data_IF_112447408481
#
_entry.id   IF_112447408481
#
_cell.length_a   1.000
_cell.length_b   1.000
_cell.length_c   1.000
_cell.angle_alpha   90.00
_cell.angle_beta   90.00
_cell.angle_gamma   90.00
#
_symmetry.space_group_name_H-M   'P 1'
#
loop_
_entity.id
_entity.type
_entity.pdbx_description
1 polymer ?
#
# COMPACT_ATOMS: atom_id res chain seq x y z
N UNK A 1 -34.20 -29.20 -8.17
CA UNK A 1 -33.01 -28.98 -8.86
C UNK A 1 -32.55 -27.83 -8.78
N UNK A 2 -31.57 -27.27 -7.91
CA UNK A 2 -31.09 -25.58 -8.15
C UNK A 2 -29.70 -26.22 -8.54
N UNK A 3 -29.07 -25.03 -9.23
CA UNK A 3 -28.18 -24.94 -10.04
C UNK A 3 -27.72 -23.48 -9.78
N UNK A 4 -26.78 -23.38 -8.89
CA UNK A 4 -25.92 -21.91 -9.04
C UNK A 4 -24.57 -21.82 -8.93
N UNK A 5 -24.15 -20.76 -8.89
CA UNK A 5 -23.04 -20.22 -9.64
C UNK A 5 -22.65 -18.80 -8.86
N UNK A 6 -21.34 -18.84 -8.43
CA UNK A 6 -20.61 -17.55 -8.00
C UNK A 6 -19.49 -16.39 -8.75
N UNK A 7 -19.39 -15.99 -9.20
CA UNK A 7 -18.16 -15.30 -9.72
C UNK A 7 -17.70 -13.86 -8.94
N UNK A 8 -15.99 -13.48 -9.07
CA UNK A 8 -15.52 -12.57 -8.67
C UNK A 8 -14.76 -12.15 -9.57
N UNK A 9 -14.37 -10.80 -9.24
CA UNK A 9 -13.24 -10.39 -10.06
C UNK A 9 -11.81 -9.76 -9.51
N UNK A 10 -10.96 -10.02 -10.29
CA UNK A 10 -9.39 -9.55 -9.54
C UNK A 10 -9.67 -8.02 -9.24
N UNK A 11 -8.98 -7.28 -8.06
CA UNK A 11 -8.79 -6.70 -7.33
C UNK A 11 -7.56 -6.08 -7.46
N UNK A 12 -7.24 -4.81 -6.86
CA UNK A 12 -5.68 -3.87 -7.30
C UNK A 12 -6.01 -3.00 -5.55
N UNK A 13 -4.71 -3.31 -5.12
CA UNK A 13 -3.97 -2.60 -4.01
C UNK A 13 -2.89 -1.37 -4.67
N UNK A 14 -3.51 -0.24 -4.09
CA UNK A 14 -2.45 1.03 -4.77
C UNK A 14 -2.91 2.23 -4.13
N UNK A 15 -1.82 3.05 -3.92
CA UNK A 15 -2.28 4.51 -3.89
C UNK A 15 -0.85 5.40 -4.20
N UNK A 16 -0.33 5.63 -3.45
CA UNK A 16 0.54 6.55 -3.00
C UNK A 16 1.67 6.79 -1.79
N UNK A 17 2.92 7.11 -2.28
CA UNK A 17 3.79 7.73 -0.74
C UNK A 17 4.47 8.60 -1.23
N UNK A 18 4.80 9.61 -0.32
CA UNK A 18 5.13 11.12 -0.36
C UNK A 18 5.93 11.45 0.70
N UNK A 19 6.78 12.20 0.29
CA UNK A 19 7.10 12.84 1.50
C UNK A 19 6.89 14.26 2.71
N UNK A 20 5.90 13.76 3.96
CA UNK A 20 5.84 14.35 4.44
C UNK A 20 6.50 15.57 5.26
N UNK A 21 6.16 17.04 4.44
CA UNK A 21 7.29 18.14 4.84
C UNK A 21 7.44 18.27 6.32
N UNK A 22 6.03 18.88 6.68
CA UNK A 22 6.06 19.32 8.11
C UNK A 22 5.73 17.83 9.11
N UNK A 23 6.12 16.76 8.94
CA UNK A 23 5.90 15.56 9.53
C UNK A 23 4.35 15.22 10.29
N UNK A 24 3.49 15.89 10.22
CA UNK A 24 1.96 15.62 10.71
C UNK A 24 1.49 14.69 10.18
N UNK A 25 1.82 13.64 8.99
CA UNK A 25 1.24 12.48 8.74
C UNK A 25 0.03 12.51 7.91
N UNK A 26 -0.27 13.71 7.23
CA UNK A 26 -1.38 13.93 6.53
C UNK A 26 -1.14 14.13 5.55
N UNK A 27 -1.42 14.20 4.23
CA UNK A 27 -0.67 14.37 3.00
C UNK A 27 -1.58 15.62 2.39
N UNK A 28 -1.15 16.62 2.25
CA UNK A 28 -0.96 18.17 1.90
C UNK A 28 -0.75 18.17 0.95
N UNK A 29 -1.51 19.20 0.22
CA UNK A 29 -1.56 19.99 -0.95
C UNK A 29 0.18 20.95 -1.15
N UNK A 30 0.86 19.83 -1.92
CA UNK A 30 2.34 20.45 -1.98
C UNK A 30 3.46 19.54 -1.67
N UNK A 31 2.99 18.67 -1.34
CA UNK A 31 3.86 17.66 -0.64
C UNK A 31 4.23 16.21 -2.46
N UNK A 32 5.48 15.97 -2.38
CA UNK A 32 5.60 15.63 -3.38
C UNK A 32 5.82 14.14 -2.96
N UNK A 33 5.22 13.18 -4.29
CA UNK A 33 5.51 12.33 -4.20
C UNK A 33 7.28 11.47 -4.30
N UNK A 34 6.63 10.11 -3.75
CA UNK A 34 8.70 9.72 -3.53
C UNK A 34 8.94 8.64 -4.15
N UNK A 35 9.12 8.40 -4.97
CA UNK A 35 9.85 7.71 -6.48
C UNK A 35 11.01 6.75 -6.05
N UNK A 36 10.77 5.36 -6.22
CA UNK A 36 11.63 4.20 -6.20
C UNK A 36 11.96 3.97 -4.21
N UNK A 37 10.41 3.88 -4.11
CA UNK A 37 9.88 3.66 -2.72
C UNK A 37 9.81 1.91 -2.58
N UNK A 38 10.17 0.79 -2.03
CA UNK A 38 10.02 -0.10 -2.32
C UNK A 38 8.91 -0.25 -1.75
N UNK A 39 7.79 -1.21 -2.19
CA UNK A 39 6.64 -1.57 -1.44
C UNK A 39 6.51 -2.90 -1.75
N UNK A 40 6.59 -4.11 -0.43
CA UNK A 40 5.96 -5.00 -0.92
C UNK A 40 4.71 -5.85 -0.72
N UNK A 41 4.03 -6.76 -1.49
CA UNK A 41 2.70 -7.23 -0.79
C UNK A 41 2.83 -8.67 -0.71
N UNK A 42 2.20 -9.24 0.37
CA UNK A 42 2.33 -10.15 1.20
C UNK A 42 1.34 -10.60 1.32
N UNK A 43 0.96 -12.22 1.37
CA UNK A 43 -0.35 -12.39 1.48
C UNK A 43 -1.15 -13.97 0.97
N UNK A 44 -2.46 -14.40 1.26
CA UNK A 44 -2.90 -15.87 0.98
C UNK A 44 -4.16 -14.99 0.33
N UNK A 45 -4.19 -16.01 -1.22
CA UNK A 45 -5.40 -15.69 -2.03
C UNK A 45 -6.44 -16.85 -1.36
N UNK A 46 -7.58 -16.43 -1.94
CA UNK A 46 -8.69 -16.95 -1.25
C UNK A 46 -8.92 -18.65 -1.50
N UNK A 47 -7.76 -19.14 -2.49
CA UNK A 47 -7.92 -20.52 -3.02
C UNK A 47 -6.57 -21.12 -1.79
N UNK A 48 -6.05 -19.95 -1.12
CA UNK A 48 -5.00 -20.65 -0.12
C UNK A 48 -3.45 -20.61 -0.89
N UNK A 49 -3.25 -20.06 -2.23
CA UNK A 49 -2.28 -19.42 -2.75
C UNK A 49 -1.49 -18.83 -1.92
N UNK A 50 0.20 -18.76 -1.51
CA UNK A 50 0.52 -17.52 -0.72
C UNK A 50 1.13 -16.66 -2.69
N UNK A 51 0.90 -15.53 -2.16
CA UNK A 51 1.19 -14.28 -2.66
C UNK A 51 2.40 -13.53 -2.26
N UNK A 52 3.70 -13.16 -3.00
CA UNK A 52 4.64 -12.65 -3.05
C UNK A 52 5.08 -11.60 -3.87
N UNK A 53 4.70 -9.83 -4.14
CA UNK A 53 5.17 -9.45 -5.17
C UNK A 53 5.84 -7.75 -4.50
N UNK A 54 7.17 -7.31 -5.27
CA UNK A 54 7.02 -6.33 -5.47
C UNK A 54 7.43 -5.21 -6.20
N UNK A 55 6.77 -3.70 -6.14
CA UNK A 55 6.73 -2.67 -6.56
C UNK A 55 7.90 -1.56 -6.25
N UNK A 56 8.41 -0.76 -6.66
CA UNK A 56 8.93 0.40 -6.64
C UNK A 56 7.80 1.61 -7.34
N UNK A 57 8.00 2.77 -6.07
CA UNK A 57 6.77 3.68 -6.60
C UNK A 57 7.27 4.70 -7.98
N UNK A 58 6.29 5.22 -8.67
CA UNK A 58 6.05 5.87 -10.04
C UNK A 58 7.32 7.17 -9.23
N UNK A 59 7.47 7.88 -10.44
CA UNK A 59 8.43 9.47 -10.21
C UNK A 59 7.07 10.29 -9.53
N UNK A 60 5.77 10.01 -9.59
CA UNK A 60 4.28 10.65 -8.68
C UNK A 60 4.34 10.07 -7.78
N UNK A 61 5.23 9.43 -7.00
CA UNK A 61 5.15 8.36 -6.05
C UNK A 61 3.85 7.67 -5.75
N UNK A 62 3.25 7.33 -7.12
CA UNK A 62 1.93 6.06 -7.13
C UNK A 62 2.44 4.98 -7.72
N UNK A 63 2.07 3.96 -6.71
CA UNK A 63 2.50 2.20 -6.95
C UNK A 63 0.99 1.34 -7.33
N UNK A 64 0.93 0.38 -7.82
CA UNK A 64 -0.13 -0.52 -7.83
C UNK A 64 0.37 -1.70 -8.00
N UNK A 65 -0.71 -2.66 -7.20
CA UNK A 65 -0.58 -3.96 -7.18
C UNK A 65 -1.85 -4.42 -8.14
N UNK A 66 -1.71 -4.86 -9.43
CA UNK A 66 -3.10 -5.17 -10.42
C UNK A 66 -3.05 -6.68 -10.35
N UNK A 67 -4.88 -7.06 -10.67
CA UNK A 67 -4.70 -8.50 -11.43
C UNK A 67 -4.52 -9.45 -9.79
N UNK A 68 -4.80 -9.07 -8.83
CA UNK A 68 -4.88 -9.99 -7.32
C UNK A 68 -6.66 -10.53 -7.35
N UNK A 69 -6.23 -11.96 -7.27
CA UNK A 69 -7.35 -12.93 -6.93
C UNK A 69 -7.58 -12.20 -5.01
N UNK A 70 -8.91 -12.11 -5.25
CA UNK A 70 -9.18 -11.75 -3.61
C UNK A 70 -8.53 -12.65 -2.85
N UNK A 71 -8.74 -12.10 -1.46
CA UNK A 71 -7.92 -12.90 -0.50
C UNK A 71 -7.01 -11.73 -0.05
N UNK A 72 -6.31 -12.36 1.71
CA UNK A 72 -5.44 -11.41 2.65
C UNK A 72 -4.27 -11.34 2.26
N UNK A 73 -4.21 -9.62 1.70
CA UNK A 73 -3.05 -9.24 1.44
C UNK A 73 -2.39 -8.17 2.73
N UNK A 74 -1.07 -7.95 2.62
CA UNK A 74 -0.37 -6.71 3.51
C UNK A 74 0.47 -6.01 2.56
N UNK A 75 0.81 -4.93 3.00
CA UNK A 75 2.08 -4.54 2.41
C UNK A 75 2.73 -3.63 3.29
N UNK A 76 4.23 -3.79 2.95
CA UNK A 76 5.41 -2.97 3.84
C UNK A 76 5.71 -2.42 3.17
N UNK A 77 6.30 -0.98 3.67
CA UNK A 77 6.92 -0.18 2.80
C UNK A 77 8.79 0.11 3.51
N UNK A 78 9.52 -0.32 2.48
CA UNK A 78 10.76 -0.05 2.42
C UNK A 78 11.77 1.05 2.78
N UNK A 79 12.79 0.89 3.73
CA UNK A 79 13.45 1.91 3.93
C UNK A 79 14.03 2.67 2.71
N UNK A 80 13.56 4.05 2.93
CA UNK A 80 13.93 4.45 1.83
C UNK A 80 15.04 6.33 1.76
N UNK A 81 16.25 5.83 1.46
CA UNK A 81 17.56 6.75 2.04
C UNK A 81 17.38 7.99 2.65
N UNK A 82 17.88 8.29 3.86
CA UNK A 82 17.81 9.74 4.45
C UNK A 82 15.91 10.07 4.82
N UNK A 83 15.25 9.23 4.68
CA UNK A 83 13.82 9.53 4.80
C UNK A 83 13.51 8.39 6.21
N UNK A 84 12.56 8.62 7.11
CA UNK A 84 11.75 7.93 8.41
C UNK A 84 10.39 7.98 8.10
N UNK A 85 9.76 7.03 8.33
CA UNK A 85 8.42 6.88 7.90
C UNK A 85 7.65 7.95 8.87
N UNK A 86 6.64 8.15 8.98
CA UNK A 86 6.27 9.59 9.30
C UNK A 86 4.86 8.86 10.47
N UNK A 87 4.14 9.69 11.85
CA UNK A 87 2.92 9.33 12.48
C UNK A 87 2.09 8.78 11.34
N UNK A 88 1.47 7.53 12.25
CA UNK A 88 0.20 7.47 11.69
C UNK A 88 -1.07 7.50 12.14
N UNK A 89 -2.16 7.30 11.15
CA UNK A 89 -3.48 7.76 11.76
C UNK A 89 -3.61 8.89 12.26
N UNK A 90 -2.91 10.04 11.80
CA UNK A 90 -3.59 11.57 12.56
C UNK A 90 -4.25 12.06 11.52
N UNK A 91 -5.27 11.28 10.44
CA UNK A 91 -6.02 12.57 9.39
C UNK A 91 -7.36 11.38 9.04
N UNK A 92 -7.77 11.67 8.60
CA UNK A 92 -9.01 10.86 7.19
C UNK A 92 -8.53 9.89 6.65
N UNK A 93 -8.86 8.31 7.22
CA UNK A 93 -8.35 7.05 6.07
C UNK A 93 -7.58 7.03 5.11
N UNK A 94 -8.37 7.96 4.00
CA UNK A 94 -8.23 8.75 2.66
C UNK A 94 -7.00 9.33 2.29
N UNK A 95 -6.63 10.63 3.40
CA UNK A 95 -5.59 11.58 3.23
C UNK A 95 -4.28 11.37 4.62
N UNK A 96 -3.92 10.13 5.02
CA UNK A 96 -2.97 9.83 6.60
C UNK A 96 -2.55 9.03 5.83
N UNK A 97 -1.03 8.93 6.93
CA UNK A 97 -0.19 7.65 6.91
C UNK A 97 -0.91 6.65 7.67
N UNK A 98 -0.83 5.47 6.54
CA UNK A 98 -1.30 4.30 6.63
C UNK A 98 -0.13 3.11 7.78
N UNK A 99 0.96 3.33 7.15
CA UNK A 99 2.34 2.52 7.56
C UNK A 99 2.70 3.12 9.12
N UNK A 100 2.72 1.94 10.02
CA UNK A 100 3.36 2.32 11.00
C UNK A 100 5.16 1.94 11.37
N UNK A 101 5.71 3.42 11.54
CA UNK A 101 6.78 3.11 11.43
C UNK A 101 7.18 2.18 12.67
N UNK A 102 6.47 1.99 13.72
CA UNK A 102 6.94 0.89 15.24
C UNK A 102 6.25 -0.43 14.66
N UNK A 103 5.95 -0.93 13.55
CA UNK A 103 5.83 -2.27 12.71
C UNK A 103 7.27 -2.52 12.08
N UNK A 104 7.61 -1.49 11.70
CA UNK A 104 8.33 -1.72 10.42
C UNK A 104 8.01 -1.34 9.11
N UNK A 105 6.67 -0.53 8.97
CA UNK A 105 6.32 -0.39 7.52
C UNK A 105 4.82 -0.89 7.56
N UNK A 106 4.49 -1.72 8.22
CA UNK A 106 3.59 -2.60 7.74
C UNK A 106 2.08 -1.73 8.16
#
# INVERSE_FOLDING_TARGET
LTVDAGYYADASIGNFVWEDLDGDGIQDPGEPGLQGVEVTLTGTDNFGNPVSQTKFTDIDGSYIFDELVPGDYKLTFGAYGGFTLTVNGQGPDASDSNADPSMGGM
#
